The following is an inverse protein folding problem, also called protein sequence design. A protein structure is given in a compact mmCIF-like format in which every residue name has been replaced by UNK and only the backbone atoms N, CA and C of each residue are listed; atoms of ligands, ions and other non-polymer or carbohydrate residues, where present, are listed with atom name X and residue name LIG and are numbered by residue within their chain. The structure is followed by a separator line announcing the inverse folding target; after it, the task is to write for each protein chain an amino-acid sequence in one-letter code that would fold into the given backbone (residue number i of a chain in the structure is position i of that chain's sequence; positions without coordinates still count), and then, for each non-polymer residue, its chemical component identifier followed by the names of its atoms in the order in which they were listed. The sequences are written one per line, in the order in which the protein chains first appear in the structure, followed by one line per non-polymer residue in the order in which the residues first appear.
data_IF_331509098100
#
_entry.id   IF_331509098100
#
_cell.length_a   1.000
_cell.length_b   1.000
_cell.length_c   1.000
_cell.angle_alpha   90.00
_cell.angle_beta   90.00
_cell.angle_gamma   90.00
#
_symmetry.space_group_name_H-M   'P 1'
#
loop_
_entity.id
_entity.type
_entity.pdbx_description
1 polymer ?
#
# COMPACT_ATOMS: atom_id res chain seq x y z
N UNK A 1 -17.42 -8.65 -23.87
CA UNK A 1 -16.00 -7.63 -23.65
C UNK A 1 -16.91 -6.39 -24.06
N UNK A 2 -17.33 -5.57 -23.10
CA UNK A 2 -17.77 -4.21 -23.35
C UNK A 2 -16.17 -2.78 -23.92
N UNK A 3 -16.34 -2.72 -25.35
CA UNK A 3 -15.47 -1.92 -25.46
C UNK A 3 -15.89 -0.50 -25.11
N UNK A 4 -15.10 0.25 -24.50
CA UNK A 4 -15.37 1.66 -23.64
C UNK A 4 -14.33 2.71 -24.54
N UNK A 5 -14.71 3.33 -24.98
CA UNK A 5 -14.23 4.64 -25.81
C UNK A 5 -13.73 5.57 -25.29
N UNK A 6 -12.61 5.84 -24.89
CA UNK A 6 -11.81 7.01 -24.10
C UNK A 6 -12.49 8.39 -24.66
N UNK A 7 -13.09 9.18 -24.04
CA UNK A 7 -13.14 10.60 -24.54
C UNK A 7 -11.62 10.97 -24.97
N UNK A 8 -11.94 12.50 -26.11
CA UNK A 8 -10.43 13.04 -26.02
C UNK A 8 -9.81 13.19 -24.68
N UNK A 9 -10.61 13.89 -23.73
CA UNK A 9 -10.26 14.80 -22.54
C UNK A 9 -9.74 13.45 -21.47
N UNK A 10 -10.59 12.22 -21.33
CA UNK A 10 -10.28 11.10 -20.35
C UNK A 10 -8.72 10.53 -21.28
N UNK A 11 -8.31 10.82 -22.34
CA UNK A 11 -6.99 10.29 -22.92
C UNK A 11 -5.76 11.66 -22.79
N UNK A 12 -6.59 12.32 -22.79
CA UNK A 12 -5.69 13.57 -22.25
C UNK A 12 -5.05 13.83 -20.68
N UNK A 13 -6.04 13.33 -20.25
CA UNK A 13 -5.68 12.62 -18.80
C UNK A 13 -5.28 11.66 -18.05
N UNK A 14 -5.09 10.80 -19.18
CA UNK A 14 -4.48 9.32 -18.83
C UNK A 14 -3.04 9.69 -19.09
N UNK A 15 -2.92 10.11 -20.72
CA UNK A 15 -1.59 10.50 -21.26
C UNK A 15 -1.01 11.56 -20.08
N UNK A 16 -1.38 12.37 -19.35
CA UNK A 16 -0.60 13.24 -18.77
C UNK A 16 0.02 12.29 -17.44
N UNK A 17 -1.12 11.72 -16.66
CA UNK A 17 -1.18 10.83 -15.89
C UNK A 17 0.47 10.09 -15.96
N UNK A 18 -0.03 9.33 -16.83
CA UNK A 18 1.39 8.54 -17.60
C UNK A 18 2.98 8.85 -17.33
N UNK A 19 2.82 10.14 -17.96
CA UNK A 19 4.21 10.85 -17.87
C UNK A 19 4.26 11.12 -16.72
N UNK A 20 3.55 11.68 -15.63
CA UNK A 20 3.76 11.90 -14.50
C UNK A 20 4.52 10.15 -13.33
N UNK A 21 3.53 9.46 -13.78
CA UNK A 21 4.20 8.03 -13.55
C UNK A 21 5.58 7.72 -13.81
N UNK A 22 6.02 7.93 -14.76
CA UNK A 22 7.10 7.59 -16.02
C UNK A 22 8.40 8.81 -15.20
N UNK A 23 8.12 9.73 -15.30
CA UNK A 23 8.52 11.00 -14.49
C UNK A 23 9.36 10.43 -13.62
N UNK A 24 8.29 10.38 -12.23
CA UNK A 24 8.54 9.90 -10.59
C UNK A 24 9.56 8.46 -10.53
N UNK A 25 8.37 7.50 -11.55
CA UNK A 25 9.70 6.29 -11.72
C UNK A 25 11.28 6.15 -12.56
N UNK A 26 11.42 7.03 -13.41
CA UNK A 26 12.83 6.96 -13.58
C UNK A 26 13.61 7.89 -13.32
N UNK A 27 13.20 8.78 -12.51
CA UNK A 27 14.10 9.85 -11.52
C UNK A 27 14.35 10.63 -13.15
N UNK A 28 15.68 11.80 -13.10
CA UNK A 28 15.97 12.70 -13.49
C UNK A 28 15.88 12.77 -15.91
N UNK A 29 14.95 12.60 -16.17
CA UNK A 29 14.85 12.07 -17.65
C UNK A 29 14.65 13.22 -18.86
N UNK A 30 15.20 13.29 -19.95
CA UNK A 30 15.14 14.34 -20.67
C UNK A 30 14.05 14.42 -21.42
N UNK A 31 13.26 15.49 -22.00
CA UNK A 31 12.20 15.82 -23.20
C UNK A 31 12.20 14.88 -24.59
N UNK A 32 13.32 14.27 -24.36
CA UNK A 32 13.87 13.50 -25.79
C UNK A 32 14.02 11.86 -25.34
N UNK A 33 13.97 11.44 -24.52
CA UNK A 33 13.75 10.29 -24.12
C UNK A 33 12.34 9.82 -23.49
N UNK A 34 12.31 10.97 -23.10
CA UNK A 34 10.27 10.63 -22.85
C UNK A 34 9.36 10.36 -24.22
N UNK A 35 10.01 10.97 -25.13
CA UNK A 35 9.39 11.33 -26.49
C UNK A 35 9.92 9.87 -27.25
N UNK A 36 11.04 9.22 -27.21
CA UNK A 36 11.54 7.91 -27.41
C UNK A 36 10.33 7.14 -26.91
N UNK A 37 10.36 7.41 -25.76
CA UNK A 37 9.77 5.96 -24.52
C UNK A 37 8.48 5.75 -24.83
N UNK A 38 7.79 6.74 -25.16
CA UNK A 38 6.26 7.20 -24.55
C UNK A 38 5.16 7.31 -26.15
N UNK A 39 5.94 6.99 -27.11
CA UNK A 39 5.55 6.83 -28.56
C UNK A 39 4.78 7.81 -29.10
N UNK A 40 5.02 9.17 -28.58
CA UNK A 40 3.71 10.35 -28.83
C UNK A 40 4.55 11.17 -29.36
N UNK A 41 4.15 12.27 -29.87
CA UNK A 41 4.81 13.25 -30.88
C UNK A 41 5.50 14.32 -29.75
N UNK A 42 6.68 14.89 -30.66
CA UNK A 42 7.06 15.87 -29.72
C UNK A 42 6.68 17.21 -28.97
N UNK A 43 5.69 17.25 -30.00
CA UNK A 43 4.68 18.64 -29.40
C UNK A 43 3.27 18.22 -28.21
N UNK A 44 3.02 16.97 -28.21
CA UNK A 44 2.67 16.45 -26.93
C UNK A 44 2.98 16.15 -25.91
N UNK A 45 4.35 16.00 -25.50
CA UNK A 45 5.63 15.40 -24.55
C UNK A 45 5.65 17.23 -24.57
N UNK A 46 5.79 18.26 -25.12
CA UNK A 46 5.58 19.05 -24.61
C UNK A 46 4.57 19.89 -24.15
N UNK A 47 3.52 20.00 -24.28
CA UNK A 47 1.97 19.81 -24.07
C UNK A 47 1.84 19.50 -22.48
N UNK A 48 2.12 18.64 -22.64
CA UNK A 48 2.08 17.70 -21.22
C UNK A 48 3.04 18.08 -20.39
N UNK A 49 4.18 18.36 -20.44
CA UNK A 49 5.32 18.91 -19.75
C UNK A 49 4.68 20.41 -19.13
N UNK A 50 4.65 20.62 -19.82
CA UNK A 50 3.93 22.42 -19.42
C UNK A 50 2.45 22.41 -18.42
N UNK A 51 2.02 21.14 -18.98
CA UNK A 51 0.35 21.18 -18.03
C UNK A 51 0.95 20.48 -16.40
N UNK A 52 2.28 19.48 -16.69
CA UNK A 52 2.53 18.93 -15.39
C UNK A 52 3.36 19.96 -14.55
N UNK A 53 4.51 20.92 -14.96
CA UNK A 53 4.78 22.17 -14.65
C UNK A 53 4.10 23.03 -14.10
N UNK A 54 2.57 23.69 -14.74
CA UNK A 54 2.00 24.78 -14.29
C UNK A 54 1.18 24.09 -13.11
N UNK A 55 0.72 22.55 -12.62
CA UNK A 55 0.36 22.32 -11.30
C UNK A 55 1.39 21.96 -9.96
N UNK A 56 2.80 22.15 -10.70
CA UNK A 56 4.26 21.89 -9.86
C UNK A 56 4.35 20.17 -9.71
N UNK A 57 3.74 19.70 -10.43
CA UNK A 57 3.84 18.13 -10.34
C UNK A 57 5.50 17.27 -10.41
N UNK A 58 6.47 18.42 -11.55
CA UNK A 58 7.78 18.59 -12.08
C UNK A 58 8.20 19.59 -12.46
N UNK A 59 9.46 19.34 -11.85
CA UNK A 59 10.62 20.91 -11.96
C UNK A 59 11.49 20.36 -13.66
N UNK A 60 12.08 21.47 -13.72
CA UNK A 60 13.18 21.09 -14.92
C UNK A 60 14.27 21.72 -14.17
N UNK A 61 15.41 20.86 -14.17
CA UNK A 61 16.37 20.91 -13.65
C UNK A 61 18.20 21.24 -14.82
N UNK A 62 18.95 21.98 -14.12
CA UNK A 62 19.68 22.22 -15.23
C UNK A 62 20.70 21.41 -14.80
N UNK A 63 20.78 19.93 -15.11
CA UNK A 63 22.21 19.19 -14.81
C UNK A 63 23.11 19.14 -15.87
N UNK A 64 24.40 19.38 -16.15
CA UNK A 64 25.61 18.95 -17.51
C UNK A 64 26.07 17.77 -17.03
N UNK A 65 25.67 17.33 -18.45
CA UNK A 65 26.65 15.72 -18.13
C UNK A 65 27.97 16.51 -18.93
N UNK A 66 29.20 16.44 -18.27
CA UNK A 66 30.43 17.01 -18.53
C UNK A 66 30.80 16.70 -20.16
N UNK A 67 30.93 17.68 -20.55
CA UNK A 67 31.57 17.98 -22.07
C UNK A 67 30.82 19.01 -22.62
N UNK A 68 31.62 19.73 -24.11
CA UNK A 68 31.46 21.09 -24.25
C UNK A 68 30.19 20.73 -25.49
N UNK A 69 28.77 20.88 -24.73
CA UNK A 69 27.56 20.94 -25.17
C UNK A 69 26.55 21.62 -24.65
N UNK A 70 25.37 21.74 -25.30
CA UNK A 70 23.93 22.75 -25.20
C UNK A 70 23.79 21.84 -23.97
N UNK A 71 23.75 22.88 -22.80
CA UNK A 71 23.03 22.03 -21.28
C UNK A 71 21.60 21.28 -21.55
N UNK A 72 21.80 20.13 -21.54
CA UNK A 72 20.54 19.24 -21.35
C UNK A 72 19.86 19.33 -20.15
N UNK A 73 18.47 19.57 -20.78
CA UNK A 73 17.39 19.93 -19.34
C UNK A 73 16.62 18.68 -19.09
N UNK A 74 16.88 18.59 -17.86
CA UNK A 74 15.91 17.25 -17.60
C UNK A 74 15.22 17.58 -16.84
N UNK A 75 13.91 16.87 -16.47
CA UNK A 75 12.78 16.94 -15.82
C UNK A 75 12.96 15.70 -14.60
N UNK A 76 12.46 16.17 -13.17
CA UNK A 76 12.31 15.72 -11.86
C UNK A 76 10.73 15.84 -12.13
N UNK A 77 10.19 14.86 -11.36
CA UNK A 77 9.28 14.91 -10.21
C UNK A 77 10.02 15.58 -8.64
N UNK A 78 8.19 16.38 -8.94
CA UNK A 78 8.69 17.25 -7.35
C UNK A 78 7.75 16.80 -6.69
N UNK A 79 7.96 15.74 -5.97
CA UNK A 79 7.07 15.40 -5.15
C UNK A 79 6.80 15.99 -3.10
N UNK A 80 7.54 16.94 -3.15
CA UNK A 80 7.59 18.28 -2.05
C UNK A 80 6.37 18.97 -2.38
N UNK A 81 5.60 19.10 -3.92
CA UNK A 81 4.62 20.15 -3.97
C UNK A 81 3.57 19.83 -3.55
N UNK A 82 2.84 18.71 -3.39
CA UNK A 82 1.54 17.78 -2.61
C UNK A 82 1.94 17.49 -1.14
N UNK A 83 1.09 17.79 -0.30
CA UNK A 83 1.00 16.63 0.92
C UNK A 83 -0.34 15.91 1.32
N UNK A 84 -0.19 15.05 2.11
CA UNK A 84 -1.45 14.12 2.36
C UNK A 84 -1.55 13.91 3.62
N UNK A 85 -2.44 14.17 4.54
CA UNK A 85 -2.94 13.63 5.36
C UNK A 85 -2.71 11.80 5.14
N UNK A 86 -2.05 10.83 6.64
CA UNK A 86 -1.81 10.03 6.48
C UNK A 86 -2.44 8.74 7.55
N UNK A 87 -3.44 8.07 7.96
CA UNK A 87 -3.39 6.93 9.23
C UNK A 87 -3.33 6.02 9.18
N UNK A 88 -2.40 4.92 9.44
CA UNK A 88 -2.23 3.94 9.61
C UNK A 88 -3.17 2.94 11.03
N UNK A 89 -4.25 2.28 10.96
CA UNK A 89 -4.84 1.78 11.57
C UNK A 89 -3.97 0.74 12.91
N UNK A 90 -3.56 0.07 12.09
CA UNK A 90 -2.44 -1.43 12.64
C UNK A 90 -1.04 -0.63 13.80
N UNK A 91 -0.62 0.63 13.24
CA UNK A 91 0.37 1.00 13.86
C UNK A 91 0.14 2.36 14.68
N UNK A 92 -1.27 2.85 14.64
CA UNK A 92 -2.05 3.77 14.69
C UNK A 92 -1.11 5.29 15.09
N UNK A 93 -0.95 5.12 13.79
CA UNK A 93 -0.20 6.55 13.64
C UNK A 93 -0.80 7.43 12.44
N UNK A 94 -0.93 8.67 12.78
CA UNK A 94 -1.28 10.09 12.15
C UNK A 94 -0.16 10.40 11.41
N UNK A 95 0.33 10.75 9.78
CA UNK A 95 1.27 11.42 9.57
C UNK A 95 0.51 12.51 8.38
N UNK A 96 1.26 13.36 8.69
CA UNK A 96 1.46 14.16 7.33
C UNK A 96 2.62 13.84 6.81
N UNK A 97 2.66 13.57 5.27
CA UNK A 97 3.67 13.63 3.77
C UNK A 97 3.33 13.91 2.62
N UNK A 98 4.45 13.87 2.17
CA UNK A 98 4.69 14.68 0.45
C UNK A 98 4.31 13.31 -0.38
N UNK A 99 4.07 13.86 -1.65
CA UNK A 99 3.97 12.87 -2.78
C UNK A 99 5.41 11.58 -3.03
N UNK A 100 6.50 12.33 -2.25
CA UNK A 100 7.36 11.14 -2.53
C UNK A 100 7.47 10.61 -1.38
N UNK A 101 6.80 10.34 -0.60
CA UNK A 101 6.67 9.55 1.04
C UNK A 101 7.66 10.08 1.48
N UNK A 102 7.90 11.71 1.85
CA UNK A 102 8.52 11.81 2.98
C UNK A 102 7.70 12.06 4.21
N UNK A 103 8.08 11.77 5.47
CA UNK A 103 6.94 11.90 6.49
C UNK A 103 7.35 13.48 7.04
N UNK A 104 6.95 14.53 7.21
CA UNK A 104 7.09 16.06 7.64
C UNK A 104 6.29 16.09 9.10
N UNK A 105 5.34 15.28 9.36
CA UNK A 105 4.64 15.03 10.57
C UNK A 105 4.68 13.51 10.95
N UNK A 106 4.53 13.19 12.24
CA UNK A 106 4.07 11.91 12.66
C UNK A 106 3.67 11.96 14.07
N UNK A 107 2.71 11.42 14.26
CA UNK A 107 2.44 11.23 15.88
C UNK A 107 1.50 10.13 15.65
N UNK A 108 1.67 9.07 17.04
CA UNK A 108 1.04 8.19 17.47
C UNK A 108 -0.64 8.28 18.33
N UNK A 109 -1.58 7.91 17.48
CA UNK A 109 -2.97 8.36 18.50
C UNK A 109 -3.21 7.18 19.39
N UNK A 110 -3.84 7.56 20.42
CA UNK A 110 -4.54 6.25 21.54
C UNK A 110 -5.94 6.36 21.60
N UNK A 111 -6.24 5.35 21.57
CA UNK A 111 -7.75 5.54 21.83
C UNK A 111 -8.29 4.80 23.31
N UNK A 112 -8.85 5.16 24.58
CA UNK A 112 -8.47 4.35 25.17
C UNK A 112 -9.86 3.29 25.28
N UNK A 113 -10.89 3.55 24.28
CA UNK A 113 -11.83 2.30 23.78
C UNK A 113 -11.33 1.86 22.67
N UNK A 114 -12.56 1.31 22.07
CA UNK A 114 -12.61 0.89 20.27
C UNK A 114 -13.53 2.18 20.15
N UNK A 115 -13.28 2.89 19.32
CA UNK A 115 -13.71 4.49 18.89
C UNK A 115 -14.95 4.28 18.01
N UNK A 116 -16.27 4.78 18.27
CA UNK A 116 -17.13 4.92 17.31
C UNK A 116 -16.57 5.61 15.93
N UNK A 117 -17.43 5.34 14.49
CA UNK A 117 -16.85 6.16 13.64
C UNK A 117 -16.81 7.76 13.30
N UNK A 118 -17.39 7.93 14.50
CA UNK A 118 -17.82 9.78 14.41
C UNK A 118 -16.55 10.02 15.19
N UNK A 119 -16.41 9.30 16.36
CA UNK A 119 -15.26 9.74 17.46
C UNK A 119 -14.01 9.14 16.42
N UNK A 120 -13.61 8.50 15.96
CA UNK A 120 -12.52 8.29 15.00
C UNK A 120 -12.01 9.10 14.58
N UNK A 121 -13.02 9.71 13.18
CA UNK A 121 -13.22 10.85 12.67
C UNK A 121 -12.24 12.19 13.54
N UNK A 122 -13.58 12.30 14.12
CA UNK A 122 -13.26 14.01 15.47
C UNK A 122 -11.59 13.71 16.40
N UNK A 123 -10.73 12.69 16.45
CA UNK A 123 -9.50 12.62 16.60
C UNK A 123 -9.17 12.88 15.22
N UNK A 124 -8.98 12.35 14.49
CA UNK A 124 -8.10 12.76 13.18
C UNK A 124 -8.15 14.00 12.58
N UNK A 125 -9.38 14.96 12.76
CA UNK A 125 -9.60 15.59 12.19
C UNK A 125 -8.93 16.99 13.45
N UNK A 126 -8.96 16.87 14.79
CA UNK A 126 -8.47 17.51 15.66
C UNK A 126 -6.73 17.28 15.07
N UNK A 127 -6.22 16.20 15.17
CA UNK A 127 -4.85 16.72 14.95
C UNK A 127 -4.79 17.11 13.79
N UNK A 128 -5.42 16.64 12.37
CA UNK A 128 -5.18 17.58 10.78
C UNK A 128 -5.22 19.02 11.47
N UNK A 129 -6.29 19.42 12.11
CA UNK A 129 -6.15 21.10 12.80
C UNK A 129 -5.29 21.34 12.99
N UNK A 130 -4.59 20.58 14.38
CA UNK A 130 -2.99 20.77 15.08
C UNK A 130 -1.91 21.12 14.23
N UNK A 131 -2.12 20.08 13.06
CA UNK A 131 -0.61 19.81 11.83
C UNK A 131 -0.66 21.80 11.20
N UNK A 132 -2.37 21.87 11.02
CA UNK A 132 -2.54 22.76 10.19
C UNK A 132 -1.87 24.03 10.61
N UNK A 133 -2.08 24.39 11.99
CA UNK A 133 -1.88 25.23 13.43
C UNK A 133 -0.32 25.61 13.20
N UNK A 134 0.73 24.13 13.35
CA UNK A 134 1.76 24.34 12.89
C UNK A 134 2.70 25.26 11.58
N UNK A 135 1.82 25.09 10.47
CA UNK A 135 2.37 25.87 9.31
C UNK A 135 3.16 25.11 8.56
N UNK A 136 3.22 23.80 8.83
CA UNK A 136 3.98 22.74 8.16
C UNK A 136 3.45 22.45 5.97
N UNK A 137 2.85 23.40 5.82
CA UNK A 137 2.35 23.14 4.60
C UNK A 137 1.26 24.45 3.86
N UNK A 138 1.21 25.33 3.15
CA UNK A 138 0.16 25.73 2.74
C UNK A 138 -0.93 25.23 2.02
N UNK A 139 -2.48 26.07 2.25
CA UNK A 139 -3.28 24.85 2.07
C UNK A 139 -3.91 24.55 0.80
N UNK A 140 -3.02 25.05 -0.34
CA UNK A 140 -3.62 24.52 -1.54
C UNK A 140 -2.68 23.62 -1.87
N UNK A 141 -1.52 22.98 -1.12
CA UNK A 141 -1.25 22.21 -1.15
C UNK A 141 -1.27 20.23 -0.57
N UNK A 142 -2.44 20.99 0.64
CA UNK A 142 -2.94 19.86 1.04
C UNK A 142 -4.23 18.99 0.02
N UNK A 143 -3.91 17.69 -0.61
CA UNK A 143 -4.36 17.01 -1.14
C UNK A 143 -5.94 16.26 -0.60
N UNK A 144 -6.14 15.61 0.62
CA UNK A 144 -6.63 15.04 1.76
C UNK A 144 -6.29 14.26 2.57
N UNK A 145 -6.75 13.09 2.97
CA UNK A 145 -6.65 12.71 3.55
C UNK A 145 -6.53 10.60 3.35
N UNK A 146 -5.75 9.60 3.57
CA UNK A 146 -5.53 8.52 3.10
C UNK A 146 -5.43 7.36 4.71
N UNK A 147 -6.20 6.75 4.16
CA UNK A 147 -6.60 5.32 5.69
C UNK A 147 -6.25 4.20 5.17
N UNK A 148 -5.19 3.72 5.80
CA UNK A 148 -5.36 1.88 6.23
C UNK A 148 -6.04 1.54 7.15
N UNK A 149 -7.31 0.75 7.07
CA UNK A 149 -8.43 0.72 7.76
C UNK A 149 -8.58 -1.32 7.71
N UNK A 150 -8.86 -1.81 8.50
CA UNK A 150 -8.77 -3.11 8.48
C UNK A 150 -10.29 -3.31 8.57
N UNK A 151 -10.56 -4.66 7.56
CA UNK A 151 -11.94 -4.63 7.02
C UNK A 151 -12.09 -5.20 5.31
N UNK A 152 -13.43 -5.26 5.02
CA UNK A 152 -13.87 -5.10 3.92
C UNK A 152 -14.19 -3.70 3.92
N UNK A 153 -13.18 -3.11 2.35
CA UNK A 153 -13.81 -1.95 2.28
C UNK A 153 -13.77 -1.58 0.42
N UNK A 154 -14.91 -0.94 0.33
CA UNK A 154 -14.81 -0.32 -0.94
C UNK A 154 -14.29 0.71 -1.34
N UNK A 155 -12.84 0.79 -1.95
CA UNK A 155 -11.99 1.94 -2.04
C UNK A 155 -12.28 2.64 -3.39
N UNK A 156 -13.61 2.46 -4.13
CA UNK A 156 -13.85 3.11 -5.25
C UNK A 156 -15.01 4.18 -4.47
N UNK A 157 -15.94 4.05 -3.44
CA UNK A 157 -16.60 4.89 -3.08
C UNK A 157 -16.37 5.48 -1.39
N UNK A 158 -14.68 5.15 -0.71
CA UNK A 158 -14.44 5.36 0.37
C UNK A 158 -15.19 4.39 1.33
N UNK A 159 -15.75 3.45 1.46
CA UNK A 159 -17.05 2.93 2.39
C UNK A 159 -16.10 1.95 2.75
N UNK A 160 -15.90 1.62 4.53
CA UNK A 160 -15.79 0.32 4.92
C UNK A 160 -17.22 -0.26 4.94
N UNK A 161 -17.37 -1.14 4.29
CA UNK A 161 -18.54 -2.45 4.36
C UNK A 161 -18.42 -2.99 5.45
N UNK A 162 -17.57 -3.79 6.36
CA UNK A 162 -17.61 -4.30 7.28
C UNK A 162 -16.07 -4.70 8.23
N UNK A 163 -15.99 -4.84 9.54
CA UNK A 163 -15.00 -5.05 10.09
C UNK A 163 -15.06 -5.30 11.50
N UNK A 164 -14.82 -6.54 11.86
CA UNK A 164 -14.80 -7.29 12.40
C UNK A 164 -14.12 -6.79 14.10
N UNK A 165 -13.03 -6.39 13.26
CA UNK A 165 -12.01 -5.59 14.62
C UNK A 165 -12.52 -4.24 14.68
N UNK A 166 -12.80 -3.36 14.22
CA UNK A 166 -13.68 -1.84 13.92
C UNK A 166 -15.19 -2.33 14.77
N UNK A 167 -15.41 -3.30 15.03
CA UNK A 167 -17.22 -3.57 15.25
C UNK A 167 -17.38 -2.52 14.19
N UNK A 168 -17.43 -2.15 13.35
CA UNK A 168 -18.08 -1.07 12.12
C UNK A 168 -18.73 -1.71 11.12
N UNK A 169 -19.85 -1.76 10.56
CA UNK A 169 -20.45 -2.16 8.94
C UNK A 169 -20.90 -0.62 8.64
N UNK A 170 -21.06 -1.10 7.38
CA UNK A 170 -21.76 0.25 6.61
C UNK A 170 -21.35 1.56 6.54
N UNK A 171 -20.08 1.72 6.90
CA UNK A 171 -19.75 3.43 7.14
C UNK A 171 -19.11 4.18 6.01
N UNK A 172 -20.36 5.08 5.80
CA UNK A 172 -19.13 5.85 4.41
C UNK A 172 -17.97 7.50 5.27
N UNK A 173 -17.13 6.68 5.12
CA UNK A 173 -15.67 7.37 5.82
C UNK A 173 -15.83 8.56 4.72
N UNK A 174 -15.71 8.81 3.44
CA UNK A 174 -15.92 10.03 2.61
C UNK A 174 -16.97 10.96 3.55
N UNK A 175 -17.77 10.11 3.99
CA UNK A 175 -19.01 11.25 4.63
C UNK A 175 -18.86 12.03 6.12
N UNK A 176 -17.33 11.22 6.64
CA UNK A 176 -17.09 11.63 7.97
C UNK A 176 -15.89 12.78 7.80
N UNK A 177 -15.33 12.91 6.77
CA UNK A 177 -14.53 13.99 6.72
C UNK A 177 -15.03 14.77 5.33
N UNK A 178 -16.51 14.83 5.18
CA UNK A 178 -16.75 15.74 4.33
C UNK A 178 -16.90 17.44 4.97
N UNK A 179 -16.03 18.11 4.38
CA UNK A 179 -16.35 19.48 4.73
C UNK A 179 -14.70 19.66 6.14
N UNK A 180 -14.48 18.95 6.33
CA UNK A 180 -13.71 18.64 7.88
C UNK A 180 -11.88 19.07 6.89
N UNK A 181 -11.55 17.81 6.49
CA UNK A 181 -10.53 17.97 5.74
C UNK A 181 -10.51 18.54 4.80
N UNK A 182 -9.68 19.43 3.72
CA UNK A 182 -9.68 20.10 2.59
C UNK A 182 -9.10 18.32 1.72
N UNK A 183 -9.90 18.84 0.51
CA UNK A 183 -9.22 17.55 -0.34
C UNK A 183 -10.17 16.58 -0.40
N UNK A 184 -9.68 15.40 -0.60
CA UNK A 184 -9.92 14.22 -1.26
C UNK A 184 -9.65 13.12 0.09
N UNK A 185 -10.85 12.08 0.14
CA UNK A 185 -10.35 11.14 1.17
C UNK A 185 -10.00 9.56 0.56
N UNK A 186 -9.66 9.11 0.73
CA UNK A 186 -9.13 7.43 0.25
C UNK A 186 -8.81 6.63 1.20
N UNK A 187 -9.46 5.59 1.13
CA UNK A 187 -9.27 4.48 2.13
C UNK A 187 -8.71 2.76 1.44
N UNK A 188 -7.59 2.36 2.34
CA UNK A 188 -7.61 1.21 1.28
C UNK A 188 -7.65 -0.09 2.71
N UNK A 189 -7.37 -1.35 2.34
CA UNK A 189 -6.94 -2.56 3.07
C UNK A 189 -5.54 -2.19 3.83
N UNK A 190 -5.25 -2.17 5.08
CA UNK A 190 -4.27 -2.37 5.47
C UNK A 190 -3.06 -2.87 4.68
N UNK A 191 -3.43 -4.13 4.49
CA UNK A 191 -2.50 -4.97 3.66
C UNK A 191 -2.10 -4.97 2.52
N UNK A 192 -3.33 -3.94 1.86
CA UNK A 192 -2.76 -3.68 0.13
C UNK A 192 -1.86 -2.57 0.33
N UNK A 193 -2.09 -1.56 1.05
CA UNK A 193 -1.04 -0.41 1.71
C UNK A 193 0.11 -1.33 1.67
N UNK A 194 0.26 -1.66 2.58
CA UNK A 194 1.62 -2.61 3.24
C UNK A 194 2.38 -3.30 2.04
N UNK A 195 1.97 -3.67 1.20
CA UNK A 195 1.71 -4.41 -0.23
C UNK A 195 2.32 -2.90 -1.43
N UNK A 196 1.93 -2.32 -1.26
CA UNK A 196 1.86 -1.17 -2.18
C UNK A 196 3.12 -0.55 -1.97
N UNK A 197 3.33 -0.50 -0.36
CA UNK A 197 4.94 -0.01 0.18
C UNK A 197 6.04 -0.67 0.06
N UNK A 198 6.30 -2.16 -0.37
CA UNK A 198 7.18 -3.26 -0.65
C UNK A 198 7.07 -3.02 -1.92
N UNK A 199 6.26 -3.03 -3.05
CA UNK A 199 6.38 -2.68 -4.29
C UNK A 199 7.15 -1.41 -4.90
N UNK A 200 6.90 -0.44 -4.08
CA UNK A 200 7.10 1.22 -4.46
C UNK A 200 8.86 0.86 -3.48
N UNK A 201 8.95 0.25 -2.79
CA UNK A 201 10.75 0.41 -2.16
C UNK A 201 11.48 -0.73 -3.05
N UNK A 202 11.04 -1.82 -4.26
CA UNK A 202 12.17 -2.39 -4.71
C UNK A 202 11.86 -1.95 -6.62
N UNK A 203 13.68 -2.32 -6.57
CA UNK A 203 13.57 -2.42 -8.32
C UNK A 203 13.13 -3.45 -9.12
N UNK A 204 13.13 -4.58 -8.09
CA UNK A 204 12.94 -6.06 -8.81
C UNK A 204 11.53 -6.85 -8.76
N UNK A 205 10.69 -5.74 -8.23
CA UNK A 205 9.11 -6.73 -8.16
C UNK A 205 8.57 -6.01 -9.58
N UNK A 206 8.89 -5.10 -10.34
CA UNK A 206 8.05 -4.37 -11.50
C UNK A 206 7.43 -5.61 -12.67
N UNK A 207 7.29 -6.93 -12.58
CA UNK A 207 7.07 -7.45 -13.57
C UNK A 207 6.98 -8.73 -12.94
N UNK A 208 6.66 -9.24 -11.63
CA UNK A 208 6.11 -10.16 -11.24
C UNK A 208 4.83 -10.35 -10.51
N UNK A 209 4.20 -11.47 -10.44
CA UNK A 209 2.82 -11.85 -9.87
C UNK A 209 3.89 -11.85 -8.50
N UNK A 210 3.51 -11.30 -7.31
CA UNK A 210 3.76 -11.23 -6.25
C UNK A 210 3.07 -11.16 -5.51
N UNK A 211 3.32 -11.96 -3.91
CA UNK A 211 2.30 -11.83 -2.52
C UNK A 211 2.79 -11.41 -1.47
N UNK A 212 2.06 -10.46 -1.13
CA UNK A 212 2.55 -10.01 0.23
C UNK A 212 1.93 -10.89 1.70
N UNK A 213 2.20 -11.65 2.45
CA UNK A 213 1.97 -12.26 3.49
C UNK A 213 1.85 -11.39 4.46
N UNK A 214 0.75 -11.18 5.08
CA UNK A 214 0.40 -10.48 6.26
C UNK A 214 0.27 -11.32 7.55
N UNK A 215 1.65 -11.45 8.54
CA UNK A 215 1.37 -12.48 9.73
C UNK A 215 1.68 -11.83 10.58
N UNK A 216 0.42 -10.84 10.98
CA UNK A 216 0.30 -9.98 12.39
C UNK A 216 -0.40 -10.76 13.37
N UNK A 217 -0.58 -9.60 14.70
CA UNK A 217 -0.88 -10.31 15.95
C UNK A 217 -2.74 -9.73 15.86
N UNK A 218 -2.58 -9.27 15.21
CA UNK A 218 -4.45 -8.43 14.58
C UNK A 218 -4.72 -9.05 13.45
N UNK A 219 -4.20 -9.69 12.55
CA UNK A 219 -5.12 -10.52 11.56
C UNK A 219 -4.02 -11.10 10.46
N UNK A 220 -4.29 -12.48 10.17
CA UNK A 220 -3.48 -13.19 8.87
C UNK A 220 -4.38 -12.74 7.62
N UNK A 221 -3.35 -12.34 6.73
CA UNK A 221 -3.69 -12.77 5.23
C UNK A 221 -2.68 -12.32 4.33
N UNK A 222 -3.32 -12.26 3.21
CA UNK A 222 -2.60 -12.28 1.89
C UNK A 222 -2.84 -10.69 1.05
N UNK A 223 -2.19 -10.05 0.47
CA UNK A 223 -1.97 -9.43 -0.59
C UNK A 223 -1.67 -9.55 -1.83
N UNK A 224 -1.91 -9.39 -2.90
CA UNK A 224 -1.02 -9.35 -4.24
C UNK A 224 -1.40 -8.61 -5.09
N UNK A 225 -0.21 -8.26 -5.96
CA UNK A 225 -0.07 -7.85 -7.33
C UNK A 225 -0.04 -8.97 -8.75
N UNK A 226 -1.31 -8.72 -9.93
CA UNK A 226 -1.05 -9.86 -10.42
C UNK A 226 -0.59 -8.57 -11.94
N UNK A 227 0.06 -8.68 -12.63
CA UNK A 227 0.43 -8.04 -13.68
C UNK A 227 0.23 -6.64 -13.50
N UNK A 228 0.91 -6.02 -12.26
CA UNK A 228 0.80 -4.77 -11.97
C UNK A 228 -0.46 -4.11 -11.31
N UNK A 229 -1.97 -5.14 -10.80
CA UNK A 229 -2.85 -4.45 -10.69
C UNK A 229 -2.86 -5.32 -8.99
N UNK A 230 -3.03 -4.42 -8.32
CA UNK A 230 -3.38 -5.11 -6.88
C UNK A 230 -4.74 -5.83 -6.64
N UNK A 231 -5.10 -6.85 -6.07
CA UNK A 231 -6.40 -7.81 -6.35
C UNK A 231 -7.21 -7.77 -5.19
N UNK A 232 -7.85 -6.95 -5.51
CA UNK A 232 -9.20 -6.86 -4.45
C UNK A 232 -10.33 -8.31 -3.90
N UNK A 233 -10.27 -8.73 -5.18
CA UNK A 233 -11.66 -9.84 -5.42
C UNK A 233 -12.94 -8.78 -5.74
N UNK A 234 -13.87 -9.76 -6.29
CA UNK A 234 -15.15 -9.47 -6.82
C UNK A 234 -15.90 -8.72 -5.79
N UNK A 235 -15.98 -9.20 -4.35
CA UNK A 235 -16.46 -8.70 -3.39
C UNK A 235 -15.28 -7.80 -2.19
N UNK A 236 -14.43 -7.75 -2.53
CA UNK A 236 -13.33 -6.91 -1.83
C UNK A 236 -12.56 -7.76 -0.90
N UNK A 237 -12.66 -8.56 -0.96
CA UNK A 237 -12.55 -10.09 -0.19
C UNK A 237 -11.05 -10.67 -0.34
N UNK A 238 -10.73 -10.47 -1.24
CA UNK A 238 -8.97 -11.27 -1.79
C UNK A 238 -8.22 -11.30 -0.27
N UNK A 239 -7.35 -12.37 -0.11
CA UNK A 239 -6.94 -13.05 0.84
C UNK A 239 -6.90 -13.10 2.22
N UNK A 240 -8.28 -13.27 2.70
CA UNK A 240 -8.58 -13.83 3.92
C UNK A 240 -7.98 -15.01 4.55
N UNK A 241 -7.16 -14.79 3.91
CA UNK A 241 -5.82 -16.44 4.66
C UNK A 241 -5.77 -16.81 5.54
N UNK A 242 -6.24 -15.96 7.09
CA UNK A 242 -6.43 -15.78 8.34
C UNK A 242 -7.37 -17.15 8.73
N UNK A 243 -8.80 -16.75 7.85
CA UNK A 243 -10.03 -17.72 7.91
C UNK A 243 -9.73 -19.02 7.32
N UNK A 244 -8.83 -19.28 6.56
CA UNK A 244 -8.54 -21.12 6.27
C UNK A 244 -8.56 -21.81 7.74
N UNK A 245 -9.19 -22.96 7.22
CA UNK A 245 -9.96 -23.81 8.63
C UNK A 245 -8.80 -24.82 8.99
N UNK A 246 -8.63 -24.77 10.50
CA UNK A 246 -7.55 -25.98 11.00
C UNK A 246 -8.46 -26.93 11.81
N UNK A 247 -7.74 -28.39 11.99
CA UNK A 247 -8.80 -29.08 12.67
C UNK A 247 -8.64 -28.13 14.31
N UNK A 248 -9.43 -27.59 14.58
CA UNK A 248 -9.26 -26.88 16.30
C UNK A 248 -11.05 -25.96 16.29
N UNK A 249 -11.33 -26.15 17.75
CA UNK A 249 -12.29 -25.88 18.22
C UNK A 249 -12.11 -24.12 18.59
N UNK A 250 -11.16 -23.81 18.45
CA UNK A 250 -10.63 -22.09 18.97
C UNK A 250 -11.30 -21.43 18.22
N UNK A 251 -12.21 -20.69 19.15
CA UNK A 251 -13.57 -19.26 18.41
C UNK A 251 -12.22 -18.39 17.67
N UNK A 252 -13.06 -17.63 16.70
CA UNK A 252 -12.47 -16.85 15.37
C UNK A 252 -13.51 -15.34 15.85
N UNK A 253 -12.66 -14.46 16.00
CA UNK A 253 -13.17 -12.94 15.99
C UNK A 253 -14.85 -13.41 14.81
N UNK A 254 -14.97 -13.87 13.37
CA UNK A 254 -15.40 -13.55 12.13
C UNK A 254 -17.11 -14.77 12.79
N UNK A 255 -16.85 -15.20 13.91
CA UNK A 255 -18.04 -16.12 14.21
C UNK A 255 -17.74 -17.41 14.18
N UNK A 256 -16.50 -17.79 13.07
CA UNK A 256 -16.13 -19.53 13.38
C UNK A 256 -15.34 -20.01 13.85
N UNK A 257 -15.29 -21.31 13.79
CA UNK A 257 -13.98 -21.96 14.95
C UNK A 257 -12.99 -22.28 14.11
N UNK A 258 -11.44 -22.48 14.67
CA UNK A 258 -10.77 -23.14 14.12
C UNK A 258 -10.07 -22.50 12.42
N UNK A 259 -10.36 -21.10 12.88
CA UNK A 259 -9.66 -20.22 11.82
C UNK A 259 -7.97 -20.03 12.46
N UNK A 260 -7.13 -20.05 11.27
CA UNK A 260 -5.69 -20.15 10.99
C UNK A 260 -5.49 -19.05 12.14
N UNK A 261 -5.73 -17.55 11.83
CA UNK A 261 -5.51 -16.48 13.00
C UNK A 261 -5.84 -16.82 14.39
N UNK A 262 -7.12 -17.16 14.70
CA UNK A 262 -7.37 -17.40 16.01
C UNK A 262 -6.20 -18.86 16.75
N UNK A 263 -6.19 -19.53 15.75
CA UNK A 263 -5.46 -20.73 16.37
C UNK A 263 -3.79 -20.17 16.73
N UNK A 264 -3.61 -19.62 15.86
CA UNK A 264 -1.39 -19.14 15.71
C UNK A 264 -1.77 -18.48 17.33
N UNK A 265 -3.47 -17.29 17.21
CA UNK A 265 -3.27 -16.41 18.47
C UNK A 265 -3.00 -16.85 19.86
N UNK A 266 -4.46 -17.91 19.93
CA UNK A 266 -4.43 -18.82 20.88
C UNK A 266 -3.06 -19.93 21.25
N UNK A 267 -1.99 -20.27 20.31
CA UNK A 267 -0.66 -20.71 20.53
C UNK A 267 -0.09 -19.45 20.90
N UNK A 268 0.20 -18.65 20.36
CA UNK A 268 1.12 -17.44 20.71
C UNK A 268 0.78 -16.83 22.31
N UNK A 269 -0.24 -16.78 22.41
CA UNK A 269 -0.84 -16.65 24.33
C UNK A 269 -0.56 -17.53 25.23
N UNK A 270 -0.60 -18.89 24.52
CA UNK A 270 -0.09 -20.32 25.43
C UNK A 270 1.20 -20.32 25.58
N UNK A 271 2.15 -19.72 24.48
CA UNK A 271 3.60 -19.80 24.61
C UNK A 271 4.12 -18.66 25.50
N UNK A 272 3.31 -17.67 26.09
CA UNK A 272 3.78 -16.35 26.58
C UNK A 272 4.49 -15.54 25.68
N UNK A 273 3.86 -15.24 24.42
CA UNK A 273 4.19 -14.46 23.45
C UNK A 273 5.56 -14.90 22.93
N UNK A 274 5.85 -16.28 22.58
CA UNK A 274 6.62 -16.45 21.81
C UNK A 274 6.34 -17.37 20.63
N UNK A 275 7.01 -16.95 19.59
CA UNK A 275 6.87 -17.98 18.11
C UNK A 275 7.09 -19.39 18.62
N UNK A 276 7.10 -20.27 18.30
CA UNK A 276 6.76 -21.92 18.86
C UNK A 276 7.25 -22.01 17.17
N UNK A 277 7.89 -23.62 17.11
CA UNK A 277 8.33 -24.35 16.10
C UNK A 277 6.76 -24.98 15.52
N UNK A 278 5.63 -24.83 16.14
CA UNK A 278 4.19 -24.95 15.76
C UNK A 278 3.31 -24.12 15.14
N UNK A 279 3.78 -22.90 15.72
CA UNK A 279 3.03 -21.90 14.95
C UNK A 279 3.96 -21.60 13.69
N UNK A 280 5.39 -21.86 13.52
CA UNK A 280 6.19 -21.58 12.45
C UNK A 280 5.71 -22.82 11.18
N UNK A 281 5.07 -23.91 11.78
CA UNK A 281 4.41 -24.65 10.68
C UNK A 281 3.31 -24.83 10.08
N UNK A 282 1.86 -24.24 11.15
CA UNK A 282 1.18 -23.45 10.43
C UNK A 282 0.65 -22.18 9.59
N UNK A 283 2.23 -21.12 9.68
CA UNK A 283 2.46 -20.03 9.04
C UNK A 283 3.10 -20.93 7.62
N UNK A 284 4.02 -22.17 7.55
CA UNK A 284 4.54 -22.25 6.45
C UNK A 284 3.49 -23.17 5.71
N UNK A 285 2.41 -23.59 6.26
CA UNK A 285 1.52 -24.60 5.49
C UNK A 285 0.84 -23.40 4.89
N UNK A 286 0.16 -22.92 5.54
CA UNK A 286 -1.09 -21.85 4.78
C UNK A 286 0.05 -20.93 3.83
N UNK A 287 0.98 -20.45 4.01
CA UNK A 287 2.38 -19.77 2.82
C UNK A 287 2.36 -20.66 2.03
N UNK A 288 2.78 -21.93 1.81
CA UNK A 288 3.07 -22.64 0.88
C UNK A 288 1.70 -23.32 0.16
N UNK A 289 0.57 -23.61 0.65
CA UNK A 289 -0.52 -24.06 -0.02
C UNK A 289 -1.24 -22.54 -0.94
N UNK A 290 -0.82 -21.63 -0.14
CA UNK A 290 -1.88 -19.94 -0.83
C UNK A 290 -0.87 -20.46 -2.24
N UNK A 291 1.25 -20.61 -2.25
CA UNK A 291 2.03 -20.49 -3.21
C UNK A 291 1.28 -21.57 -4.56
N UNK A 292 1.45 -22.64 -3.87
CA UNK A 292 0.95 -23.98 -4.94
C UNK A 292 -0.18 -23.59 -5.41
N UNK A 293 -1.32 -22.60 -4.72
CA UNK A 293 -2.59 -22.04 -5.48
C UNK A 293 -2.28 -21.48 -7.08
N UNK A 294 -1.35 -20.31 -6.20
CA UNK A 294 -1.87 -18.86 -6.78
C UNK A 294 -0.43 -18.61 -7.71
N UNK A 295 0.45 -18.97 -7.96
CA UNK A 295 1.86 -19.83 -9.01
C UNK A 295 2.53 -18.18 -8.98
N UNK A 296 2.83 -17.54 -7.33
CA UNK A 296 3.71 -16.58 -7.63
C UNK A 296 5.02 -16.96 -7.97
N UNK A 297 5.67 -16.06 -8.57
CA UNK A 297 7.04 -15.30 -8.69
C UNK A 297 7.70 -14.95 -7.24
N UNK A 298 7.09 -14.24 -6.56
CA UNK A 298 8.07 -13.39 -5.32
C UNK A 298 6.48 -14.08 -4.54
N UNK A 299 7.37 -14.04 -2.72
CA UNK A 299 6.10 -13.92 -1.82
C UNK A 299 6.70 -13.52 -0.55
N UNK A 300 6.74 -12.36 0.06
CA UNK A 300 6.96 -11.69 0.94
C UNK A 300 6.34 -11.63 2.25
N UNK A 301 7.05 -12.09 3.04
CA UNK A 301 6.21 -12.13 4.50
C UNK A 301 6.69 -10.66 5.32
N UNK A 302 5.45 -10.49 6.39
CA UNK A 302 6.10 -9.14 6.99
C UNK A 302 4.66 -8.99 8.03
N UNK A 303 4.90 -8.17 9.43
CA UNK A 303 3.88 -8.03 10.11
C UNK A 303 4.74 -8.60 11.80
N UNK A 304 3.77 -8.40 12.51
CA UNK A 304 4.38 -8.46 14.36
C UNK A 304 4.87 -9.87 14.19
N UNK A 305 4.37 -10.81 13.81
CA UNK A 305 5.01 -12.42 13.88
C UNK A 305 6.46 -12.39 13.59
N UNK A 306 6.36 -11.96 11.76
CA UNK A 306 7.57 -11.65 11.50
C UNK A 306 8.87 -10.97 12.68
N UNK A 307 8.31 -9.50 12.69
CA UNK A 307 9.52 -8.76 13.05
C UNK A 307 9.73 -9.50 14.11
N UNK A 308 9.04 -10.25 15.08
CA UNK A 308 9.55 -11.04 16.19
C UNK A 308 10.41 -12.35 15.82
N UNK A 309 10.96 -12.62 14.73
CA UNK A 309 11.88 -13.94 14.40
C UNK A 309 13.06 -13.32 14.52
N UNK A 310 14.23 -13.94 15.13
CA UNK A 310 15.29 -13.75 14.81
C UNK A 310 15.83 -14.27 13.18
N UNK A 311 17.14 -14.47 12.83
CA UNK A 311 16.97 -14.30 11.62
C UNK A 311 17.15 -15.90 11.24
N UNK A 312 17.60 -16.94 11.80
CA UNK A 312 17.84 -18.45 11.91
C UNK A 312 15.74 -18.50 11.98
N UNK A 313 15.17 -18.15 12.92
CA UNK A 313 14.21 -18.47 12.41
C UNK A 313 13.10 -18.34 11.28
N UNK A 314 13.49 -17.13 10.83
CA UNK A 314 13.21 -16.12 9.65
C UNK A 314 13.76 -17.37 8.54
N UNK A 315 14.74 -18.01 8.31
CA UNK A 315 15.72 -18.75 7.72
C UNK A 315 14.58 -20.10 8.14
N UNK A 316 14.57 -20.64 9.14
CA UNK A 316 14.00 -22.01 9.12
C UNK A 316 12.53 -21.91 8.73
N UNK A 317 11.86 -20.85 8.44
CA UNK A 317 10.33 -20.47 8.14
C UNK A 317 10.27 -20.46 6.65
N UNK A 318 11.50 -19.85 5.90
CA UNK A 318 11.22 -19.76 4.68
C UNK A 318 11.81 -21.63 4.18
N UNK A 319 12.61 -21.86 4.67
CA UNK A 319 13.21 -23.82 4.35
C UNK A 319 11.88 -24.47 4.57
N UNK A 320 11.05 -24.05 5.29
CA UNK A 320 9.77 -24.88 5.93
C UNK A 320 8.80 -24.45 5.00
N UNK A 321 8.56 -23.51 4.10
CA UNK A 321 7.44 -23.15 3.11
C UNK A 321 8.37 -23.97 1.99
N UNK A 322 9.77 -23.69 1.37
CA UNK A 322 10.38 -24.46 0.20
C UNK A 322 9.93 -25.54 0.20
N UNK A 323 10.11 -26.24 1.18
CA UNK A 323 9.74 -28.15 1.25
C UNK A 323 8.65 -28.70 1.02
N UNK A 324 7.33 -27.31 0.86
CA UNK A 324 6.04 -28.02 1.10
C UNK A 324 5.52 -27.57 -0.64
N UNK A 325 6.81 -26.75 -0.96
CA UNK A 325 5.95 -25.65 -2.56
C UNK A 325 6.11 -27.23 -3.45
N UNK A 326 5.75 -27.11 -4.21
CA UNK A 326 5.15 -28.39 -5.14
C UNK A 326 6.04 -27.75 -6.50
N UNK A 327 6.74 -28.47 -6.84
CA UNK A 327 7.69 -28.67 -7.93
C UNK A 327 8.70 -27.27 -7.88
N UNK A 328 9.16 -26.48 -6.76
CA UNK A 328 10.18 -25.67 -6.39
C UNK A 328 11.34 -25.56 -7.47
N UNK A 329 11.55 -26.88 -7.96
CA UNK A 329 12.45 -26.95 -9.36
C UNK A 329 12.18 -25.74 -10.30
N UNK A 330 11.24 -26.44 -10.87
CA UNK A 330 10.91 -25.43 -11.79
C UNK A 330 10.22 -23.95 -11.76
N UNK A 331 10.26 -23.40 -10.43
CA UNK A 331 9.84 -22.52 -10.35
C UNK A 331 10.91 -21.28 -9.75
N UNK A 332 10.85 -19.91 -10.89
CA UNK A 332 11.63 -18.91 -9.98
C UNK A 332 10.74 -18.35 -8.73
N UNK A 333 10.93 -18.91 -7.84
CA UNK A 333 10.27 -18.35 -6.31
C UNK A 333 11.42 -17.72 -5.49
N UNK A 334 11.00 -16.64 -5.50
CA UNK A 334 11.75 -16.01 -4.37
C UNK A 334 10.85 -15.76 -2.95
N UNK A 335 11.23 -15.95 -1.72
CA UNK A 335 10.64 -16.51 -0.46
C UNK A 335 11.50 -15.53 0.30
N UNK A 336 10.87 -14.69 0.87
CA UNK A 336 11.74 -13.78 1.90
C UNK A 336 10.96 -13.40 3.25
N UNK A 337 11.28 -12.98 4.35
CA UNK A 337 11.02 -12.27 5.49
C UNK A 337 11.39 -10.91 5.08
N UNK A 338 10.47 -9.82 5.56
CA UNK A 338 10.97 -8.43 5.42
C UNK A 338 10.38 -8.22 6.88
N UNK A 339 11.27 -6.95 7.63
CA UNK A 339 11.13 -6.39 8.54
C UNK A 339 10.80 -5.08 8.60
N UNK A 340 10.19 -4.17 10.07
CA UNK A 340 9.86 -3.03 9.33
C UNK A 340 8.28 -2.37 9.06
N UNK A 341 7.42 -3.45 9.56
CA UNK A 341 6.23 -3.92 8.99
C UNK A 341 5.47 -1.63 9.01
N UNK A 342 6.39 -0.74 9.82
CA UNK A 342 5.82 0.35 10.14
C UNK A 342 6.00 1.02 8.78
N UNK A 343 7.24 1.02 8.82
CA UNK A 343 7.99 2.04 7.23
C UNK A 343 7.06 1.73 6.13
N UNK A 344 6.74 0.41 6.10
CA UNK A 344 6.27 -0.02 4.97
C UNK A 344 4.90 0.35 4.75
N UNK A 345 3.90 0.59 5.42
CA UNK A 345 2.91 0.89 5.53
C UNK A 345 2.51 2.67 5.16
N UNK A 346 3.88 3.20 5.98
CA UNK A 346 4.00 4.46 5.50
C UNK A 346 4.16 4.92 4.11
N UNK A 347 5.07 4.34 3.89
CA UNK A 347 5.68 4.53 2.53
C UNK A 347 4.62 3.66 1.40
N UNK A 348 3.29 2.90 1.45
CA UNK A 348 2.24 2.53 0.79
C UNK A 348 1.25 3.43 0.80
N UNK A 349 1.17 3.95 2.08
CA UNK A 349 0.13 5.35 2.09
C UNK A 349 0.37 6.22 1.07
N UNK A 350 1.51 6.81 0.90
CA UNK A 350 1.92 7.75 0.17
C UNK A 350 2.05 7.48 -1.69
N UNK A 351 2.07 5.65 -1.60
CA UNK A 351 2.14 5.47 -3.03
C UNK A 351 1.06 5.49 -3.44
N UNK A 352 0.03 4.72 -2.52
CA UNK A 352 -1.15 4.09 -2.70
C UNK A 352 -2.16 5.72 -3.04
N UNK A 353 -1.61 7.17 -2.17
CA UNK A 353 -2.04 8.33 -1.94
C UNK A 353 -1.65 9.02 -3.83
N UNK A 354 -0.90 9.05 -3.99
CA UNK A 354 -0.48 9.30 -5.22
C UNK A 354 -1.11 8.28 -6.79
N UNK A 355 -1.38 7.14 -6.48
CA UNK A 355 -1.82 6.43 -7.53
C UNK A 355 -3.45 6.96 -7.81
N UNK A 356 -4.05 7.03 -6.41
CA UNK A 356 -5.51 7.66 -6.88
C UNK A 356 -5.26 9.20 -6.83
N UNK A 357 -4.90 9.78 -6.39
CA UNK A 357 -4.35 11.53 -7.16
C UNK A 357 -4.11 11.62 -8.42
N UNK A 358 -3.67 10.14 -9.31
CA UNK A 358 -2.95 10.47 -11.24
C UNK A 358 -3.19 8.92 -10.98
N UNK A 359 -4.40 8.45 -11.21
CA UNK A 359 -5.16 7.03 -11.18
C UNK A 359 -4.54 7.02 -13.21
N UNK A 360 -3.53 6.19 -13.41
CA UNK A 360 -3.29 5.10 -15.04
C UNK A 360 -4.43 4.14 -15.37
N UNK A 361 -4.90 4.44 -16.78
CA UNK A 361 -5.59 3.54 -17.04
C UNK A 361 -4.85 1.89 -17.13
#
# INVERSE_FOLDING_TARGET
MQYTFLSHMEAAVRNRNNLLHYVKKSGPISRTDIWKRMDISRASVTQLVQQLQSQNLIIETGRSKSGSGRKQRYIEFNGASHKMFAFDWTSRMFYLTNLSGEVLYEKALSFDRLPQPGEFADALVAEAGHVTEMGLYAPEELQGIVLALPGLINCETASLLYSAKLHWQNVDIAQLFCNRIPGKVFIERTGNIMMLGVYNSGESWKESHFQLFIMDADGIGVSAIVRGHCQHGMNFMYGELGHIKLHSSVPCSCGQHGCLEAVISDLFERSGGRITPEILDHLANAVSTTINISDVGEAILVGSYIDMLTREQSDALVERIRGQVTCLQQRNLKIQCAHNSRQLACAGLSAYAFDRLFPVG
#
